data_IF_014916036049
#
_entry.id   IF_014916036049
#
_cell.length_a   1.000
_cell.length_b   1.000
_cell.length_c   1.000
_cell.angle_alpha   90.00
_cell.angle_beta   90.00
_cell.angle_gamma   90.00
#
_symmetry.space_group_name_H-M   'P 1'
#
loop_
_entity.id
_entity.type
_entity.pdbx_description
1 polymer ?
#
# COMPACT_ATOMS: atom_id res chain seq x y z
N UNK A 1 20.50 -49.29 26.86
CA UNK A 1 21.85 -48.19 25.84
C UNK A 1 21.85 -48.44 25.23
N UNK A 2 21.10 -47.70 23.94
CA UNK A 2 21.06 -47.70 23.07
C UNK A 2 21.72 -46.06 22.55
N UNK A 3 22.53 -45.87 22.16
CA UNK A 3 23.19 -44.02 21.37
C UNK A 3 22.08 -43.67 20.41
N UNK A 4 21.82 -42.92 19.81
CA UNK A 4 21.48 -42.51 17.94
C UNK A 4 22.15 -40.92 18.42
N UNK A 5 22.74 -40.35 17.84
CA UNK A 5 23.41 -39.31 17.71
C UNK A 5 22.92 -38.75 16.04
N UNK A 6 21.98 -37.77 16.43
CA UNK A 6 21.82 -37.11 15.21
C UNK A 6 21.43 -35.51 15.38
N UNK A 7 22.86 -35.30 14.19
CA UNK A 7 23.09 -34.22 13.58
C UNK A 7 22.23 -33.56 12.86
N UNK A 8 21.29 -32.65 13.41
CA UNK A 8 20.33 -31.85 12.91
C UNK A 8 21.28 -30.83 11.59
N UNK A 9 21.79 -30.69 10.33
CA UNK A 9 21.97 -29.90 9.29
C UNK A 9 20.72 -28.61 9.20
N UNK A 10 20.89 -27.16 9.51
CA UNK A 10 20.15 -26.09 8.88
C UNK A 10 20.03 -26.30 7.35
N UNK A 11 18.92 -25.81 6.75
CA UNK A 11 18.52 -25.90 5.38
C UNK A 11 19.63 -24.78 5.05
N UNK A 12 19.40 -24.66 3.45
CA UNK A 12 19.90 -23.57 3.12
C UNK A 12 18.78 -22.46 2.69
N UNK A 13 19.08 -20.72 2.79
CA UNK A 13 18.10 -19.95 2.35
C UNK A 13 18.02 -20.16 0.66
N UNK A 14 16.35 -20.60 0.25
CA UNK A 14 15.76 -20.65 -0.95
C UNK A 14 15.55 -19.46 -1.58
N UNK A 15 16.25 -18.62 -2.69
CA UNK A 15 15.07 -17.58 -3.08
C UNK A 15 13.56 -17.60 -3.57
N UNK A 16 12.82 -16.70 -3.03
CA UNK A 16 11.57 -16.54 -3.19
C UNK A 16 10.99 -16.03 -5.11
N UNK A 17 10.66 -16.24 -5.75
CA UNK A 17 10.48 -16.23 -7.12
C UNK A 17 8.82 -14.64 -7.64
N UNK A 18 9.91 -13.40 -7.37
CA UNK A 18 8.68 -12.77 -7.63
C UNK A 18 7.84 -12.97 -8.63
N UNK A 19 6.58 -13.39 -8.71
CA UNK A 19 5.06 -13.43 -9.63
C UNK A 19 3.49 -14.10 -8.80
N UNK A 20 3.20 -12.69 -7.65
CA UNK A 20 2.31 -12.74 -7.40
C UNK A 20 1.49 -10.84 -7.55
N UNK A 21 1.88 -10.49 -7.87
CA UNK A 21 1.61 -8.85 -8.26
C UNK A 21 0.85 -8.18 -9.29
N UNK A 22 0.28 -9.25 -10.40
CA UNK A 22 -0.17 -9.12 -11.23
C UNK A 22 -1.66 -9.25 -11.42
N UNK A 23 -2.43 -9.92 -10.59
CA UNK A 23 -4.11 -10.31 -10.72
C UNK A 23 -4.89 -9.51 -9.89
N UNK A 24 -4.58 -8.41 -9.23
CA UNK A 24 -5.50 -7.11 -8.90
C UNK A 24 -6.09 -6.07 -9.48
N UNK A 25 -5.82 -5.97 -10.61
CA UNK A 25 -6.52 -5.22 -12.19
C UNK A 25 -7.18 -5.93 -13.28
N UNK A 26 -8.36 -6.22 -12.73
CA UNK A 26 -9.09 -6.85 -14.14
C UNK A 26 -10.78 -7.64 -13.84
N UNK A 27 -11.32 -6.28 -12.98
CA UNK A 27 -12.83 -6.66 -12.82
C UNK A 27 -13.57 -5.10 -12.82
N UNK A 28 -13.82 -5.28 -13.94
CA UNK A 28 -15.17 -4.09 -14.28
C UNK A 28 -15.60 -3.89 -15.65
N UNK A 29 -16.39 -4.90 -16.15
CA UNK A 29 -17.11 -5.59 -17.26
C UNK A 29 -18.61 -4.87 -16.40
N UNK A 30 -18.90 -3.78 -17.18
CA UNK A 30 -20.62 -2.91 -17.37
C UNK A 30 -21.19 -3.45 -18.31
N UNK A 31 -22.37 -3.97 -18.14
CA UNK A 31 -23.10 -4.48 -19.39
C UNK A 31 -24.22 -3.31 -19.89
N UNK A 32 -24.26 -2.22 -20.58
CA UNK A 32 -25.37 -1.68 -21.13
C UNK A 32 -25.88 -2.14 -22.64
N UNK A 33 -26.83 -2.66 -22.54
CA UNK A 33 -27.50 -2.87 -24.03
C UNK A 33 -28.11 -1.43 -24.26
N UNK A 34 -28.11 -1.44 -25.72
CA UNK A 34 -28.37 -0.09 -26.30
C UNK A 34 -29.46 -0.87 -27.86
N UNK A 35 -31.17 -0.27 -27.75
CA UNK A 35 -32.06 -0.82 -28.77
C UNK A 35 -31.65 -0.20 -29.68
N UNK A 36 -31.70 -0.26 -31.44
CA UNK A 36 -32.02 0.36 -31.66
C UNK A 36 -33.27 0.53 -32.93
N UNK A 37 -33.81 1.23 -32.75
CA UNK A 37 -35.20 1.71 -33.02
C UNK A 37 -35.19 2.46 -34.44
N UNK A 38 -36.26 1.98 -35.59
CA UNK A 38 -36.64 2.01 -37.23
C UNK A 38 -36.97 3.38 -37.15
N UNK A 39 -36.74 3.85 -38.03
CA UNK A 39 -37.05 5.21 -39.51
C UNK A 39 -37.18 4.81 -40.53
N UNK A 40 -38.36 4.00 -41.18
CA UNK A 40 -38.59 3.90 -42.80
C UNK A 40 -38.63 5.73 -42.77
N UNK A 41 -38.56 5.66 -44.44
CA UNK A 41 -39.65 6.47 -45.76
C UNK A 41 -38.42 6.69 -46.99
N UNK A 42 -38.94 5.85 -47.78
CA UNK A 42 -39.76 6.29 -48.99
C UNK A 42 -39.54 7.11 -49.71
N UNK A 43 -39.20 7.02 -50.98
CA UNK A 43 -40.22 7.62 -51.87
C UNK A 43 -39.67 6.90 -53.87
N UNK A 44 -39.93 6.11 -54.57
CA UNK A 44 -39.76 5.88 -55.31
C UNK A 44 -40.01 7.02 -56.70
N UNK A 45 -39.59 6.48 -57.72
CA UNK A 45 -39.94 6.89 -59.53
C UNK A 45 -39.69 6.79 -60.22
N UNK A 46 -40.18 5.58 -61.03
CA UNK A 46 -40.07 5.01 -62.42
C UNK A 46 -39.73 6.17 -63.76
N UNK A 47 -38.03 5.78 -64.54
CA UNK A 47 -39.07 5.25 -65.63
C UNK A 47 -37.74 4.59 -66.82
N UNK A 48 -38.25 3.97 -67.81
CA UNK A 48 -37.56 3.31 -68.65
C UNK A 48 -36.66 3.50 -69.62
N UNK A 49 -35.57 2.88 -70.06
CA UNK A 49 -35.24 2.61 -71.64
C UNK A 49 -34.04 3.21 -72.23
N UNK A 50 -33.46 2.41 -73.28
CA UNK A 50 -32.48 2.37 -74.04
C UNK A 50 -30.84 3.15 -74.16
N UNK A 51 -29.98 1.94 -74.24
CA UNK A 51 -28.48 1.95 -75.26
C UNK A 51 -27.99 3.36 -75.75
N UNK A 52 -26.71 3.26 -75.92
CA UNK A 52 -25.85 3.95 -77.10
C UNK A 52 -26.07 5.32 -77.49
N UNK A 53 -24.53 6.15 -77.08
CA UNK A 53 -23.63 6.28 -78.12
C UNK A 53 -22.67 6.78 -77.41
N UNK A 54 -21.40 6.93 -77.83
CA UNK A 54 -20.40 7.20 -77.01
C UNK A 54 -19.88 9.36 -77.34
N UNK A 55 -19.29 9.62 -76.35
CA UNK A 55 -18.16 10.63 -76.56
C UNK A 55 -17.76 11.57 -75.23
N UNK A 56 -16.82 11.22 -75.32
CA UNK A 56 -15.51 12.23 -74.34
C UNK A 56 -15.90 12.89 -73.00
N UNK A 57 -15.10 12.28 -72.19
CA UNK A 57 -13.67 12.90 -71.34
C UNK A 57 -14.05 13.57 -70.12
N UNK A 58 -13.55 12.82 -69.28
CA UNK A 58 -13.08 13.01 -68.08
C UNK A 58 -12.79 12.27 -66.99
N UNK A 59 -11.83 11.32 -66.82
CA UNK A 59 -11.68 10.34 -65.76
C UNK A 59 -10.05 10.23 -65.36
N UNK A 60 -9.41 10.87 -64.85
CA UNK A 60 -8.58 10.35 -63.36
C UNK A 60 -8.21 9.23 -63.53
N UNK A 61 -6.90 9.10 -64.59
CA UNK A 61 -6.20 7.91 -64.34
C UNK A 61 -6.43 6.82 -62.91
N UNK A 62 -6.34 5.38 -62.24
CA UNK A 62 -6.23 4.63 -61.63
C UNK A 62 -5.45 5.25 -60.55
N UNK A 63 -4.11 5.59 -61.39
CA UNK A 63 -2.94 5.80 -60.34
C UNK A 63 -3.58 7.04 -59.71
N UNK A 64 -4.37 8.39 -60.22
CA UNK A 64 -4.48 9.81 -59.59
C UNK A 64 -5.72 9.44 -58.47
N UNK A 65 -6.65 8.18 -58.62
CA UNK A 65 -7.72 7.81 -57.93
C UNK A 65 -6.80 7.58 -56.41
N UNK A 66 -5.42 6.76 -56.82
CA UNK A 66 -5.21 5.98 -55.39
C UNK A 66 -4.32 7.26 -55.30
N UNK A 67 -3.27 8.34 -55.69
CA UNK A 67 -2.96 9.46 -54.98
C UNK A 67 -3.60 10.45 -54.27
N UNK A 68 -4.98 10.87 -54.96
CA UNK A 68 -5.28 11.56 -54.09
C UNK A 68 -5.80 10.40 -52.75
N UNK A 69 -6.61 9.48 -52.86
CA UNK A 69 -7.03 9.07 -51.42
C UNK A 69 -5.65 8.93 -50.79
N UNK A 70 -4.25 8.41 -50.75
CA UNK A 70 -3.09 8.80 -50.17
C UNK A 70 -3.21 10.46 -49.44
N UNK A 71 -3.43 11.02 -50.18
CA UNK A 71 -3.44 12.53 -49.81
C UNK A 71 -4.33 13.09 -48.68
N UNK A 72 -5.74 12.74 -49.20
CA UNK A 72 -6.67 12.64 -48.18
C UNK A 72 -6.38 11.89 -46.81
N UNK A 73 -6.24 10.75 -46.72
CA UNK A 73 -5.48 9.70 -45.97
C UNK A 73 -4.81 10.68 -45.20
N UNK A 74 -3.40 10.98 -45.79
CA UNK A 74 -2.29 11.92 -45.26
C UNK A 74 -3.20 13.16 -44.25
N UNK A 75 -3.71 13.80 -45.14
CA UNK A 75 -4.63 15.30 -44.47
C UNK A 75 -5.54 14.56 -43.29
N UNK A 76 -6.55 13.48 -43.30
CA UNK A 76 -6.82 13.27 -42.15
C UNK A 76 -6.38 12.36 -41.06
N UNK A 77 -5.08 12.32 -41.47
CA UNK A 77 -4.30 11.59 -40.27
C UNK A 77 -3.61 12.76 -39.29
N UNK A 78 -3.45 13.84 -40.54
CA UNK A 78 -2.58 15.24 -39.80
C UNK A 78 -3.81 15.85 -38.89
N UNK A 79 -5.01 15.62 -39.67
CA UNK A 79 -6.15 16.19 -38.62
C UNK A 79 -6.87 15.85 -37.34
N UNK A 80 -6.69 13.97 -37.15
CA UNK A 80 -6.88 13.36 -36.33
C UNK A 80 -5.66 13.93 -35.27
N UNK A 81 -4.75 14.12 -35.56
CA UNK A 81 -3.33 14.05 -34.61
C UNK A 81 -3.15 15.50 -34.44
N UNK A 82 -3.71 16.60 -34.84
CA UNK A 82 -4.36 18.18 -34.53
C UNK A 82 -4.95 18.35 -33.43
N UNK A 83 -6.60 17.78 -33.44
CA UNK A 83 -7.84 17.40 -32.87
C UNK A 83 -7.47 16.65 -31.32
N UNK A 84 -6.74 15.67 -31.10
CA UNK A 84 -6.84 14.65 -29.93
C UNK A 84 -6.78 15.52 -28.81
N UNK A 85 -7.39 16.64 -28.50
CA UNK A 85 -7.36 17.13 -27.00
C UNK A 85 -7.71 15.50 -26.39
N UNK A 86 -6.47 15.09 -25.60
CA UNK A 86 -6.86 13.70 -24.83
C UNK A 86 -8.16 13.82 -23.48
N UNK A 87 -9.11 12.76 -24.02
CA UNK A 87 -9.99 12.95 -22.68
C UNK A 87 -9.56 13.07 -21.28
N UNK A 88 -8.41 12.25 -20.99
CA UNK A 88 -7.40 12.10 -19.83
C UNK A 88 -7.26 13.73 -19.57
N UNK A 89 -6.77 14.69 -20.37
CA UNK A 89 -6.55 15.81 -19.78
C UNK A 89 -7.61 16.66 -19.14
N UNK A 90 -8.89 16.15 -20.40
CA UNK A 90 -10.53 17.12 -19.96
C UNK A 90 -10.64 16.83 -18.46
N UNK A 91 -10.29 15.52 -18.14
CA UNK A 91 -10.61 15.07 -16.60
C UNK A 91 -9.58 15.92 -15.70
N UNK A 92 -8.30 16.04 -15.53
CA UNK A 92 -6.93 16.24 -15.18
C UNK A 92 -8.10 17.96 -14.97
N UNK A 93 -8.53 18.54 -15.84
CA UNK A 93 -8.61 20.19 -15.97
C UNK A 93 -9.87 20.38 -15.28
N UNK A 94 -10.49 19.41 -15.29
CA UNK A 94 -11.88 19.60 -14.39
C UNK A 94 -12.19 19.53 -13.01
N UNK A 95 -10.89 18.16 -12.54
CA UNK A 95 -10.45 17.49 -11.01
C UNK A 95 -9.76 19.53 -10.66
N UNK A 96 -8.87 19.88 -11.62
CA UNK A 96 -8.35 20.87 -10.64
C UNK A 96 -9.24 22.16 -10.85
N UNK A 97 -10.49 22.03 -11.14
CA UNK A 97 -11.83 22.94 -10.29
C UNK A 97 -11.86 22.62 -9.20
N UNK A 98 -11.89 21.40 -8.74
CA UNK A 98 -12.32 21.42 -7.20
C UNK A 98 -11.30 21.11 -6.43
N UNK A 99 -9.98 20.77 -7.23
CA UNK A 99 -8.95 20.57 -5.67
C UNK A 99 -8.00 21.92 -5.88
N UNK A 100 -7.54 22.43 -5.14
CA UNK A 100 -5.99 23.38 -4.88
C UNK A 100 -4.74 23.03 -4.92
N UNK A 101 -4.41 21.63 -4.36
CA UNK A 101 -3.19 21.01 -4.33
C UNK A 101 -3.11 20.91 -5.99
N UNK A 102 -3.92 20.14 -6.53
CA UNK A 102 -3.61 19.67 -7.93
C UNK A 102 -3.48 21.04 -9.20
N UNK A 103 -4.29 21.82 -8.63
CA UNK A 103 -4.57 23.31 -9.56
C UNK A 103 -2.83 24.16 -9.03
N UNK A 104 -1.91 23.91 -8.07
CA UNK A 104 -0.74 24.38 -7.63
C UNK A 104 -0.02 23.66 -8.94
N UNK A 105 -0.17 22.06 -8.51
CA UNK A 105 1.17 21.04 -9.34
C UNK A 105 0.65 21.35 -10.63
N UNK A 106 -0.38 21.92 -11.20
CA UNK A 106 -0.59 22.01 -12.77
C UNK A 106 -0.02 23.63 -13.21
N UNK A 107 -0.71 24.48 -12.16
CA UNK A 107 -0.01 26.07 -12.43
C UNK A 107 -0.82 26.29 -14.02
N UNK A 108 0.30 27.03 -14.88
CA UNK A 108 0.38 28.01 -15.91
C UNK A 108 0.00 26.81 -16.81
N UNK A 109 0.78 25.48 -16.34
CA UNK A 109 0.37 24.15 -17.98
C UNK A 109 -1.05 23.74 -18.20
N UNK A 110 -1.87 24.57 -17.75
CA UNK A 110 -3.76 23.78 -18.12
C UNK A 110 -4.03 24.23 -19.45
N UNK A 111 -4.38 23.73 -20.28
CA UNK A 111 -4.74 23.56 -21.89
C UNK A 111 -3.87 23.01 -22.93
N UNK A 112 -2.47 22.83 -21.88
CA UNK A 112 -1.62 21.92 -23.08
C UNK A 112 -1.31 20.52 -22.46
N UNK A 113 -1.91 19.19 -23.45
CA UNK A 113 -1.70 17.96 -23.02
C UNK A 113 -0.08 17.39 -22.85
N UNK A 114 1.03 17.69 -23.22
CA UNK A 114 2.29 17.28 -23.81
C UNK A 114 2.96 18.04 -22.10
N UNK A 115 2.49 19.20 -21.83
CA UNK A 115 3.22 20.00 -20.63
C UNK A 115 2.39 19.66 -19.01
N UNK A 116 0.96 19.03 -19.29
CA UNK A 116 0.54 18.39 -17.80
C UNK A 116 0.87 17.46 -17.60
N UNK A 117 1.59 16.63 -18.39
CA UNK A 117 1.90 15.41 -18.43
C UNK A 117 3.10 15.12 -17.92
N UNK A 118 4.15 15.64 -18.53
CA UNK A 118 5.26 16.45 -18.04
C UNK A 118 5.42 17.04 -16.57
N UNK A 119 4.88 17.74 -15.81
CA UNK A 119 4.44 18.47 -14.56
C UNK A 119 4.22 16.99 -13.52
N UNK A 120 2.92 16.73 -14.23
CA UNK A 120 2.66 15.46 -13.44
C UNK A 120 3.53 14.37 -13.27
N UNK A 121 4.26 13.94 -13.84
CA UNK A 121 5.79 13.12 -14.29
C UNK A 121 6.64 13.50 -13.60
N UNK A 122 7.11 14.63 -13.19
CA UNK A 122 8.05 15.59 -12.93
C UNK A 122 7.71 15.46 -11.53
N UNK A 123 6.50 15.72 -11.17
CA UNK A 123 5.87 15.48 -9.42
C UNK A 123 6.15 14.70 -8.94
N UNK A 124 5.49 13.50 -9.64
CA UNK A 124 5.39 12.16 -9.00
C UNK A 124 6.65 11.20 -9.26
N UNK A 125 7.79 12.04 -10.32
CA UNK A 125 9.09 11.68 -9.70
C UNK A 125 9.66 12.10 -8.35
N UNK A 126 9.58 13.68 -8.17
CA UNK A 126 10.38 14.29 -7.23
C UNK A 126 9.78 14.15 -5.89
N UNK A 127 8.37 13.89 -6.00
CA UNK A 127 7.56 13.96 -4.51
C UNK A 127 7.95 12.21 -4.19
N UNK A 128 7.65 11.39 -5.48
CA UNK A 128 8.09 9.77 -5.55
C UNK A 128 9.28 9.49 -4.86
N UNK A 129 10.86 10.81 -5.38
CA UNK A 129 12.10 10.69 -5.21
C UNK A 129 12.36 11.11 -3.41
N UNK A 130 11.78 12.16 -3.03
CA UNK A 130 11.60 12.56 -1.77
C UNK A 130 10.97 11.75 -0.82
N UNK A 131 10.08 10.99 -0.78
CA UNK A 131 9.66 10.22 0.19
C UNK A 131 10.03 8.88 -0.10
N UNK A 132 10.62 8.54 -1.35
CA UNK A 132 11.53 7.12 -1.29
C UNK A 132 12.50 7.43 -0.67
N UNK A 133 13.23 8.25 -0.69
CA UNK A 133 14.88 8.43 -0.11
C UNK A 133 14.62 9.68 1.51
N UNK A 134 13.63 9.60 2.30
CA UNK A 134 13.82 9.64 3.36
C UNK A 134 14.75 9.22 3.80
N UNK A 135 16.24 9.80 4.27
CA UNK A 135 17.82 8.97 4.70
C UNK A 135 17.01 8.13 6.24
N UNK A 136 17.10 6.88 5.81
CA UNK A 136 16.97 5.39 6.78
C UNK A 136 17.77 6.13 7.86
N UNK A 137 16.80 6.93 9.54
CA UNK A 137 17.42 6.86 10.72
C UNK A 137 17.97 5.69 11.54
N UNK A 138 17.37 4.69 11.12
CA UNK A 138 17.18 3.26 11.86
C UNK A 138 18.57 2.39 11.56
N UNK A 139 18.39 1.62 12.58
CA UNK A 139 19.75 0.95 12.41
C UNK A 139 19.69 -0.78 11.13
N UNK A 140 20.83 -1.08 10.35
CA UNK A 140 20.95 -1.83 9.64
C UNK A 140 20.68 -3.39 10.27
N UNK A 141 21.64 -3.45 11.57
CA UNK A 141 22.01 -4.49 12.50
C UNK A 141 20.29 -4.71 13.34
N UNK A 142 20.04 -6.14 13.19
CA UNK A 142 19.42 -6.72 13.60
C UNK A 142 19.24 -6.77 15.43
N UNK A 143 17.82 -6.20 15.93
CA UNK A 143 18.42 -5.58 17.55
C UNK A 143 18.12 -7.57 18.01
N UNK A 144 18.53 -7.20 19.34
CA UNK A 144 18.37 -8.44 20.53
C UNK A 144 17.13 -8.57 21.37
N UNK A 145 16.59 -10.02 21.22
CA UNK A 145 15.83 -10.48 22.00
C UNK A 145 16.16 -11.08 23.19
N UNK A 146 15.43 -10.58 24.23
CA UNK A 146 15.50 -11.40 25.35
C UNK A 146 14.61 -11.79 26.36
N UNK A 147 14.09 -13.14 27.11
CA UNK A 147 13.42 -12.93 28.30
C UNK A 147 13.91 -13.29 29.01
N UNK A 148 13.13 -12.46 30.11
CA UNK A 148 13.66 -12.56 31.49
C UNK A 148 12.53 -12.64 32.63
N UNK A 149 12.03 -13.91 33.58
CA UNK A 149 11.05 -13.57 34.08
C UNK A 149 10.04 -13.00 33.77
N UNK A 150 9.10 -13.20 32.32
CA UNK A 150 8.45 -12.79 31.36
C UNK A 150 6.98 -13.84 31.81
N UNK A 151 5.91 -12.58 32.63
CA UNK A 151 4.95 -12.92 32.81
C UNK A 151 3.55 -12.25 32.26
N UNK A 152 2.80 -12.77 31.36
CA UNK A 152 2.20 -12.34 29.64
C UNK A 152 0.85 -11.55 30.86
N UNK A 153 0.74 -11.70 32.14
CA UNK A 153 -0.03 -10.57 32.94
C UNK A 153 0.24 -9.59 33.53
N UNK A 154 1.31 -9.56 33.88
CA UNK A 154 1.81 -8.72 35.13
C UNK A 154 3.28 -8.51 34.29
N UNK A 155 3.97 -7.80 33.33
CA UNK A 155 5.68 -7.61 32.42
C UNK A 155 5.80 -6.08 32.39
N UNK A 156 6.58 -6.11 32.34
CA UNK A 156 7.22 -4.46 31.50
C UNK A 156 8.11 -5.26 30.38
N UNK A 157 7.72 -4.42 29.32
CA UNK A 157 8.73 -4.68 27.91
C UNK A 157 9.64 -3.15 27.86
N UNK A 158 10.57 -3.96 27.82
CA UNK A 158 11.91 -2.96 27.56
C UNK A 158 12.42 -2.60 26.47
N UNK A 159 12.69 -1.81 25.91
CA UNK A 159 13.12 -1.28 24.59
C UNK A 159 14.72 -0.64 25.05
N UNK A 160 15.40 -0.76 24.53
CA UNK A 160 17.08 -0.16 24.24
C UNK A 160 17.27 0.79 23.23
N UNK A 161 17.29 1.60 22.97
CA UNK A 161 17.45 2.52 21.38
C UNK A 161 19.06 3.24 21.30
N UNK A 162 19.62 2.85 20.44
CA UNK A 162 21.31 3.49 20.01
C UNK A 162 21.47 5.10 20.73
N UNK A 163 20.20 6.17 21.17
CA UNK A 163 20.45 6.68 21.87
C UNK A 163 19.17 7.56 22.35
N UNK A 164 19.49 8.46 22.83
CA UNK A 164 17.84 8.85 23.09
C UNK A 164 16.80 9.60 22.55
N UNK A 165 15.67 9.00 22.70
CA UNK A 165 14.64 8.98 21.58
C UNK A 165 14.80 10.94 21.51
N UNK A 166 13.99 11.15 20.35
CA UNK A 166 13.50 12.55 19.71
C UNK A 166 12.13 12.38 20.10
N UNK A 167 11.32 14.05 20.49
CA UNK A 167 9.83 13.56 20.88
C UNK A 167 9.49 13.13 19.69
N UNK A 168 9.78 13.08 17.93
CA UNK A 168 8.67 12.20 16.87
C UNK A 168 9.03 10.80 17.12
N UNK A 169 9.95 10.13 17.49
CA UNK A 169 10.48 8.97 18.10
C UNK A 169 9.96 8.19 19.11
N UNK A 170 9.32 9.46 19.69
CA UNK A 170 8.51 8.77 21.26
C UNK A 170 6.93 8.68 20.57
N UNK A 171 6.56 9.99 19.99
CA UNK A 171 5.37 9.72 19.31
C UNK A 171 5.09 8.74 18.57
N UNK A 172 5.93 8.03 17.32
CA UNK A 172 6.01 7.02 16.34
C UNK A 172 6.29 5.58 17.04
N UNK A 173 6.85 5.60 18.04
CA UNK A 173 7.01 4.15 19.04
C UNK A 173 5.83 3.99 19.99
N UNK A 174 4.98 5.00 20.46
CA UNK A 174 4.03 5.22 21.35
C UNK A 174 2.93 4.90 20.23
N UNK A 175 2.75 5.48 19.12
CA UNK A 175 1.74 5.25 18.82
C UNK A 175 1.89 3.82 17.83
N UNK A 176 2.82 3.21 17.62
CA UNK A 176 2.98 1.80 17.03
C UNK A 176 2.45 0.74 18.48
N UNK A 177 2.92 1.26 19.70
CA UNK A 177 2.24 0.35 20.82
C UNK A 177 1.25 0.67 20.87
N UNK A 178 0.35 1.70 20.87
CA UNK A 178 -1.17 2.26 20.82
C UNK A 178 -1.79 1.30 19.57
N UNK A 179 -1.73 1.48 18.74
CA UNK A 179 -2.25 0.50 17.31
C UNK A 179 -1.80 -1.21 17.65
N UNK A 180 -0.96 -1.06 18.37
CA UNK A 180 -0.91 -3.35 18.95
C UNK A 180 -1.99 -3.58 20.02
N UNK A 181 -1.97 -2.75 20.84
CA UNK A 181 -2.82 -2.90 22.00
C UNK A 181 -4.07 -2.62 21.41
N UNK A 182 -4.55 -1.51 20.72
CA UNK A 182 -5.79 -1.55 20.32
C UNK A 182 -6.40 -2.65 18.97
N UNK A 183 -5.66 -2.97 18.33
CA UNK A 183 -5.57 -4.94 17.69
C UNK A 183 -5.71 -5.81 18.66
N UNK A 184 -5.47 -5.83 19.84
CA UNK A 184 -5.53 -7.03 21.00
C UNK A 184 -6.58 -6.82 21.93
N UNK A 185 -7.36 -5.25 22.11
CA UNK A 185 -8.16 -5.15 22.61
C UNK A 185 -9.26 -5.73 21.56
N UNK A 186 -9.54 -5.95 20.57
CA UNK A 186 -10.33 -6.33 19.20
C UNK A 186 -10.38 -7.78 18.97
N UNK A 187 -9.26 -8.41 19.52
CA UNK A 187 -8.95 -9.98 19.49
C UNK A 187 -8.40 -10.39 18.25
N UNK A 188 -7.50 -9.33 17.96
CA UNK A 188 -7.02 -9.72 16.40
C UNK A 188 -5.89 -10.39 16.79
N UNK A 189 -5.35 -10.67 17.90
CA UNK A 189 -4.42 -11.99 18.18
C UNK A 189 -4.66 -13.17 18.58
N UNK A 190 -6.10 -13.68 18.09
CA UNK A 190 -6.98 -15.11 18.45
C UNK A 190 -6.10 -16.03 17.32
N UNK A 191 -5.00 -16.76 17.54
CA UNK A 191 -4.82 -18.08 16.97
C UNK A 191 -5.37 -18.82 16.32
N UNK A 192 -6.35 -19.08 17.08
CA UNK A 192 -7.23 -20.22 17.30
C UNK A 192 -8.71 -19.93 16.22
N UNK A 193 -8.19 -18.78 15.55
CA UNK A 193 -9.29 -18.34 14.67
C UNK A 193 -8.49 -17.74 13.22
N UNK A 194 -7.39 -18.27 13.06
CA UNK A 194 -6.77 -17.60 11.63
C UNK A 194 -7.40 -18.99 10.82
N UNK A 195 -8.28 -18.95 10.44
CA UNK A 195 -8.97 -19.58 8.97
C UNK A 195 -8.25 -19.29 8.31
N UNK A 196 -7.51 -18.64 7.51
CA UNK A 196 -6.46 -18.70 6.36
C UNK A 196 -5.08 -18.77 6.51
N UNK A 197 -4.77 -18.84 7.70
CA UNK A 197 -3.13 -19.46 7.64
C UNK A 197 -3.06 -21.61 7.65
N UNK A 198 -4.26 -21.70 7.70
CA UNK A 198 -4.68 -22.93 7.05
C UNK A 198 -5.32 -23.23 5.90
N UNK A 199 -5.51 -22.76 5.14
CA UNK A 199 -6.38 -22.73 3.75
C UNK A 199 -5.26 -22.99 2.70
N UNK A 200 -5.34 -23.37 1.64
CA UNK A 200 -4.75 -23.64 0.66
C UNK A 200 -5.50 -22.31 -0.72
N UNK A 201 -4.35 -21.99 -0.93
CA UNK A 201 -4.71 -20.64 -1.53
C UNK A 201 -4.75 -20.79 -3.09
N UNK A 202 -5.07 -22.10 -3.40
CA UNK A 202 -5.29 -22.90 -4.95
C UNK A 202 -6.75 -22.58 -5.38
N UNK A 203 -7.53 -22.18 -4.45
CA UNK A 203 -9.00 -21.70 -4.90
C UNK A 203 -9.29 -20.67 -3.62
N UNK A 204 -10.21 -20.02 -4.52
CA UNK A 204 -10.60 -18.58 -3.36
C UNK A 204 -11.36 -19.15 -1.58
N UNK A 205 -10.58 -18.45 -0.74
CA UNK A 205 -10.45 -18.64 0.55
C UNK A 205 -12.02 -18.01 1.43
N UNK A 206 -12.42 -19.45 1.81
CA UNK A 206 -13.95 -18.54 2.08
C UNK A 206 -13.41 -18.25 3.94
N UNK A 207 -13.70 -16.93 4.45
CA UNK A 207 -14.11 -16.73 5.89
C UNK A 207 -15.35 -17.52 6.20
N UNK A 208 -15.39 -17.86 7.30
CA UNK A 208 -16.79 -18.42 7.83
C UNK A 208 -17.13 -17.84 9.09
N UNK A 209 -17.90 -16.81 9.13
CA UNK A 209 -18.62 -16.52 10.69
C UNK A 209 -18.48 -16.89 11.63
N UNK A 210 -19.60 -17.56 11.58
CA UNK A 210 -20.29 -19.36 12.05
C UNK A 210 -19.24 -19.64 12.94
N UNK A 211 -17.88 -20.04 12.07
CA UNK A 211 -17.03 -21.04 12.40
C UNK A 211 -16.18 -20.04 13.62
N UNK A 212 -15.64 -18.51 13.32
CA UNK A 212 -15.35 -17.50 14.49
C UNK A 212 -16.02 -16.92 15.39
N UNK A 213 -16.93 -17.58 15.53
CA UNK A 213 -18.19 -17.08 16.75
C UNK A 213 -18.13 -18.77 17.53
N UNK A 214 -18.16 -19.68 17.16
CA UNK A 214 -17.53 -20.57 18.06
C UNK A 214 -16.17 -20.80 18.76
N UNK A 215 -15.22 -19.89 18.30
CA UNK A 215 -13.69 -19.86 19.02
C UNK A 215 -14.05 -18.91 20.30
N UNK A 216 -13.30 -19.40 21.03
CA UNK A 216 -12.80 -18.73 22.57
C UNK A 216 -12.08 -18.03 22.10
N UNK A 217 -12.54 -16.54 22.69
CA UNK A 217 -12.44 -14.73 22.55
C UNK A 217 -10.76 -14.43 22.84
N UNK A 218 -10.46 -13.92 22.64
CA UNK A 218 -8.74 -13.62 22.90
C UNK A 218 -8.85 -12.02 22.74
N UNK A 219 -8.45 -11.93 23.99
CA UNK A 219 -8.52 -10.03 24.69
C UNK A 219 -7.45 -9.97 24.77
N UNK A 220 -6.61 -8.27 24.77
CA UNK A 220 -5.50 -7.80 25.56
C UNK A 220 -6.44 -7.20 26.70
N UNK A 221 -6.18 -6.82 27.65
CA UNK A 221 -6.71 -6.59 29.00
C UNK A 221 -6.12 -5.10 29.19
N UNK A 222 -4.85 -4.96 29.57
CA UNK A 222 -4.53 -3.36 29.64
C UNK A 222 -3.32 -3.25 29.26
N UNK A 223 -3.20 -1.94 29.07
CA UNK A 223 -1.58 -1.75 28.91
C UNK A 223 -1.20 0.02 30.12
N UNK A 224 0.57 -0.33 29.95
CA UNK A 224 1.03 0.93 30.97
C UNK A 224 1.31 2.42 29.42
N UNK A 225 1.42 3.46 30.34
CA UNK A 225 1.80 4.87 29.25
C UNK A 225 3.13 3.86 28.83
N UNK A 226 4.19 4.50 27.81
CA UNK A 226 5.39 4.34 27.05
C UNK A 226 6.18 5.39 27.75
N UNK A 227 7.39 4.70 28.31
CA UNK A 227 7.84 5.79 29.35
C UNK A 227 9.61 6.03 28.88
N UNK A 228 10.26 6.83 28.92
CA UNK A 228 11.17 6.66 28.00
C UNK A 228 12.22 7.64 29.71
N UNK A 229 13.74 7.04 29.61
CA UNK A 229 14.46 7.89 30.29
C UNK A 229 16.07 7.17 29.55
N UNK A 230 16.16 8.19 29.43
CA UNK A 230 17.60 8.26 28.40
C UNK A 230 17.84 7.82 27.02
N UNK A 231 18.37 6.53 26.58
CA UNK A 231 18.30 5.48 25.94
C UNK A 231 17.08 3.86 26.02
N UNK A 232 16.57 4.37 27.33
CA UNK A 232 15.90 3.33 27.80
C UNK A 232 14.41 3.54 27.55
N UNK A 233 13.81 2.68 26.68
CA UNK A 233 11.76 2.72 27.22
C UNK A 233 11.00 1.46 27.51
N UNK A 234 10.60 2.00 28.39
CA UNK A 234 9.47 0.71 28.94
C UNK A 234 7.74 1.02 28.51
N UNK A 235 7.41 -0.03 28.78
CA UNK A 235 5.40 0.07 29.45
C UNK A 235 5.06 -1.29 30.03
N UNK A 236 4.40 -1.63 30.80
CA UNK A 236 3.52 -2.22 31.58
C UNK A 236 2.83 -3.39 30.77
N UNK A 237 2.46 -4.38 30.22
CA UNK A 237 1.44 -5.42 30.02
C UNK A 237 1.09 -6.25 30.73
N UNK A 238 -0.32 -5.93 30.48
CA UNK A 238 -1.82 -7.11 30.77
C UNK A 238 -2.25 -8.01 29.28
N UNK A 239 -1.49 -8.65 29.10
CA UNK A 239 -1.90 -9.50 27.80
C UNK A 239 -3.31 -10.49 27.69
N UNK A 240 -3.99 -10.38 28.97
CA UNK A 240 -5.32 -11.41 29.45
C UNK A 240 -5.17 -12.84 28.49
N UNK A 241 -6.02 -12.74 27.87
CA UNK A 241 -6.21 -13.95 27.14
C UNK A 241 -5.61 -14.13 25.70
N UNK A 242 -5.04 -13.09 25.24
CA UNK A 242 -4.18 -12.50 24.19
C UNK A 242 -3.30 -13.86 23.92
N UNK A 243 -3.52 -14.39 22.67
CA UNK A 243 -2.36 -15.26 22.34
C UNK A 243 -0.79 -14.99 22.50
N UNK A 244 0.16 -16.02 22.25
CA UNK A 244 1.94 -15.09 21.34
C UNK A 244 1.92 -14.70 20.17
N UNK A 245 0.50 -14.54 19.40
CA UNK A 245 0.95 -14.50 18.03
C UNK A 245 1.03 -12.49 18.40
N UNK A 246 0.72 -11.81 19.09
CA UNK A 246 0.86 -10.60 19.70
C UNK A 246 2.13 -9.90 20.42
N UNK A 247 2.95 -10.96 20.61
CA UNK A 247 4.43 -10.59 20.77
C UNK A 247 4.74 -10.97 18.81
N UNK A 248 4.78 -12.05 18.63
CA UNK A 248 5.18 -12.37 17.03
C UNK A 248 5.00 -10.88 16.23
N UNK A 249 3.96 -10.19 16.14
CA UNK A 249 3.43 -9.22 15.31
C UNK A 249 3.81 -7.95 15.86
N UNK A 250 4.21 -7.81 17.13
CA UNK A 250 5.24 -6.80 17.79
C UNK A 250 6.39 -6.47 17.38
N UNK A 251 7.13 -7.83 17.63
CA UNK A 251 8.72 -8.40 16.98
C UNK A 251 8.65 -7.85 15.47
N UNK A 252 7.54 -8.29 14.75
CA UNK A 252 7.59 -7.86 13.08
C UNK A 252 7.86 -6.51 12.86
N UNK A 253 7.00 -5.80 13.74
CA UNK A 253 6.59 -4.48 13.80
C UNK A 253 8.17 -3.82 14.23
N UNK A 254 8.21 -3.90 15.35
CA UNK A 254 9.83 -3.39 15.47
C UNK A 254 11.15 -3.78 14.77
N UNK A 255 11.06 -4.44 14.21
CA UNK A 255 12.17 -5.16 13.25
C UNK A 255 12.03 -4.11 12.15
N UNK A 256 10.83 -3.99 11.43
CA UNK A 256 10.98 -2.35 10.34
C UNK A 256 11.00 -1.04 11.25
N UNK A 257 10.56 -1.10 12.22
CA UNK A 257 10.46 0.07 13.14
C UNK A 257 12.35 0.05 12.72
N UNK A 258 12.51 -0.80 13.38
CA UNK A 258 14.28 -0.52 13.83
C UNK A 258 15.22 0.00 12.18
N UNK A 259 14.35 -0.62 11.41
CA UNK A 259 15.75 -0.61 10.26
C UNK A 259 15.51 0.46 9.30
N UNK A 260 14.50 1.61 9.69
CA UNK A 260 13.88 2.14 8.82
C UNK A 260 13.60 3.93 9.50
N UNK A 261 13.66 3.70 10.88
CA UNK A 261 13.14 4.67 11.78
C UNK A 261 13.81 5.04 12.77
N UNK A 262 14.05 4.11 13.43
CA UNK A 262 14.39 4.20 15.07
C UNK A 262 15.32 3.42 15.39
N UNK A 263 16.83 3.22 15.55
CA UNK A 263 17.13 2.34 15.82
C UNK A 263 17.30 1.67 17.13
N UNK A 264 17.26 0.20 17.15
CA UNK A 264 16.43 -0.54 18.33
C UNK A 264 18.13 -1.29 19.01
N UNK A 265 18.70 -1.22 19.70
CA UNK A 265 19.37 -2.11 20.11
C UNK A 265 19.17 -3.33 20.97
N UNK A 266 18.12 -3.16 21.62
CA UNK A 266 17.65 -4.94 22.56
C UNK A 266 16.19 -4.35 22.51
N UNK A 267 15.41 -5.50 22.75
CA UNK A 267 14.24 -5.39 23.29
C UNK A 267 14.26 -6.99 24.55
N UNK A 268 13.65 -6.47 25.50
CA UNK A 268 13.84 -7.22 26.80
C UNK A 268 12.31 -7.38 27.19
N UNK A 269 11.73 -8.53 27.28
CA UNK A 269 10.15 -9.22 28.06
C UNK A 269 10.69 -9.06 29.71
N UNK A 270 10.05 -8.58 30.33
CA UNK A 270 9.64 -8.85 31.64
C UNK A 270 11.34 -8.32 32.51
N UNK A 271 11.65 -8.63 33.80
CA UNK A 271 12.76 -8.37 34.37
C UNK A 271 12.30 -6.71 35.56
N UNK A 272 12.50 -6.95 36.37
CA UNK A 272 12.46 -5.85 37.38
C UNK A 272 12.99 -4.56 37.19
N UNK A 273 14.09 -4.82 37.38
CA UNK A 273 14.90 -3.83 37.01
C UNK A 273 16.06 -3.40 35.59
N UNK A 274 16.54 -3.15 34.35
CA UNK A 274 16.85 -2.71 33.52
C UNK A 274 18.19 -1.67 33.16
N UNK A 275 18.72 -2.22 32.76
CA UNK A 275 20.12 -0.81 32.45
C UNK A 275 20.10 0.35 33.94
N UNK A 276 20.11 1.27 33.80
CA UNK A 276 19.97 2.59 34.01
C UNK A 276 19.07 2.68 35.10
N UNK A 277 17.91 2.52 34.39
CA UNK A 277 16.50 3.28 35.51
C UNK A 277 16.25 2.94 36.24
N UNK A 278 15.51 4.27 36.35
CA UNK A 278 15.57 4.41 38.53
C UNK A 278 14.39 4.96 38.33
N UNK A 279 13.84 4.19 39.31
CA UNK A 279 11.93 4.08 39.48
C UNK A 279 11.81 5.57 40.18
N UNK A 280 10.91 6.33 39.99
CA UNK A 280 10.58 7.64 40.30
C UNK A 280 11.34 9.17 39.66
N UNK A 281 12.06 8.67 38.83
CA UNK A 281 12.89 9.90 37.74
C UNK A 281 11.39 10.02 36.96
N UNK A 282 10.75 10.87 37.38
CA UNK A 282 9.79 11.33 35.92
C UNK A 282 10.11 13.09 35.58
N UNK A 283 10.79 13.77 36.06
CA UNK A 283 10.76 14.54 36.05
C UNK A 283 11.72 14.52 34.45
N UNK A 284 10.70 15.86 33.60
CA UNK A 284 10.91 15.89 32.59
C UNK A 284 12.07 16.74 32.28
N UNK A 285 12.87 17.82 32.95
CA UNK A 285 14.05 18.25 33.52
C UNK A 285 15.24 17.61 33.05
N UNK A 286 14.79 16.13 33.59
CA UNK A 286 15.95 15.18 33.83
C UNK A 286 16.16 14.20 32.56
N UNK A 287 15.05 14.80 31.61
CA UNK A 287 15.20 13.94 30.06
C UNK A 287 14.30 12.78 29.76
N UNK A 288 13.18 12.72 31.05
CA UNK A 288 11.73 11.57 31.15
C UNK A 288 10.71 11.94 29.91
N UNK A 289 10.60 11.23 29.24
CA UNK A 289 10.29 11.57 28.10
C UNK A 289 8.42 10.48 28.60
N UNK A 290 7.25 10.83 28.05
CA UNK A 290 6.53 9.79 27.92
C UNK A 290 5.11 9.73 27.08
N UNK A 291 4.14 8.74 26.15
CA UNK A 291 3.60 8.71 25.26
C UNK A 291 2.21 8.21 25.95
N UNK A 292 1.64 8.38 26.02
CA UNK A 292 0.09 8.42 26.69
C UNK A 292 -0.84 7.69 25.98
N UNK A 293 -0.76 6.32 25.96
CA UNK A 293 -2.07 5.47 25.30
C UNK A 293 -3.34 5.19 25.62
#
# INVERSE_FOLDING_TARGET
>A
MYSCCCYLKSPPSSLFPLKLQERIFKSSNLVVCANKSHVDKLVNRDRAISEDEAAKGSGTTARGRRLLRVREEKRKREHEHLHTYPQWAKVLEDACKHDSELRVVLGDSLGNPDLMRQRVEQRVRQKGRADFHKSKSGSILAFKVNFRDFNPLDSYIWIELYGSPSDRDVDLIGSVIQSWYVMGRLGAFNSSNLQLASSSMEYDPLYDADRGFQVMSSSFHDIGDVEFQDNWGRFWVDLGTSDFLAIDVLLNCLTVLSSEYVGIQQVVFGGHKIGDWEEGMTSQEDGYKYFKI
#
